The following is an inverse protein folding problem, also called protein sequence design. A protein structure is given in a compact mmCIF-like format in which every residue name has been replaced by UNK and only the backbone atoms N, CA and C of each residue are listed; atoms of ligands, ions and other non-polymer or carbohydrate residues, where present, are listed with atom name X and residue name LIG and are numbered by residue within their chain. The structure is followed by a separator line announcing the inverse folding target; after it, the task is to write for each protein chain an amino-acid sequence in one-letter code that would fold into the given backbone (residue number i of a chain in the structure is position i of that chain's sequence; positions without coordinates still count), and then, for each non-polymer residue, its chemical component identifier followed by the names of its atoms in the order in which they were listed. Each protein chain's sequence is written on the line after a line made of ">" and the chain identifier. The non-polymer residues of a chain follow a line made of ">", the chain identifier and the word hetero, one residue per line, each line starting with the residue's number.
data_IF_967485861621
#
_entry.id   IF_967485861621
#
_cell.length_a   1.000
_cell.length_b   1.000
_cell.length_c   1.000
_cell.angle_alpha   90.00
_cell.angle_beta   90.00
_cell.angle_gamma   90.00
#
_symmetry.space_group_name_H-M   'P 1'
#
loop_
_entity.id
_entity.type
_entity.pdbx_description
1 polymer ?
#
# COMPACT_ATOMS: atom_id res chain seq x y z
N UNK A 1 -65.25 -2.75 17.06
CA UNK A 1 -64.41 -3.72 15.85
C UNK A 1 -63.28 -3.12 16.22
N UNK A 2 -62.91 -2.62 17.26
CA UNK A 2 -61.14 -2.38 16.79
C UNK A 2 -60.29 -3.32 17.36
N UNK A 3 -60.57 -4.59 18.81
CA UNK A 3 -59.97 -5.59 19.11
C UNK A 3 -59.56 -6.82 18.18
N UNK A 4 -60.71 -6.92 17.01
CA UNK A 4 -60.44 -8.00 16.16
C UNK A 4 -59.02 -7.59 15.36
N UNK A 5 -58.93 -6.36 14.74
CA UNK A 5 -57.72 -6.54 14.14
C UNK A 5 -56.68 -5.96 14.70
N UNK A 6 -56.33 -5.66 15.98
CA UNK A 6 -55.14 -5.69 16.57
C UNK A 6 -54.50 -7.14 16.96
N UNK A 7 -55.85 -8.01 17.19
CA UNK A 7 -55.75 -9.19 17.59
C UNK A 7 -54.92 -9.88 16.05
N UNK A 8 -55.53 -9.70 14.69
CA UNK A 8 -54.96 -10.30 13.48
C UNK A 8 -53.53 -9.65 13.36
N UNK A 9 -52.87 -8.31 12.93
CA UNK A 9 -52.05 -7.77 13.44
C UNK A 9 -51.05 -8.60 14.25
N UNK A 10 -50.99 -8.88 15.75
CA UNK A 10 -50.21 -9.66 16.24
C UNK A 10 -49.91 -10.91 15.97
N UNK A 11 -51.11 -11.69 15.66
CA UNK A 11 -50.62 -13.32 14.92
C UNK A 11 -50.40 -13.01 14.07
N UNK A 12 -50.23 -12.25 12.92
CA UNK A 12 -49.66 -12.04 11.67
C UNK A 12 -47.72 -11.48 11.74
N UNK A 13 -47.10 -10.52 12.93
CA UNK A 13 -46.08 -10.27 13.25
C UNK A 13 -45.94 -11.24 13.94
N UNK A 14 -46.34 -11.95 14.65
CA UNK A 14 -46.07 -13.50 15.40
C UNK A 14 -45.31 -14.50 14.56
N UNK A 15 -46.28 -14.72 13.46
CA UNK A 15 -45.96 -16.06 12.40
C UNK A 15 -44.65 -15.55 11.20
N UNK A 16 -44.67 -14.75 11.42
CA UNK A 16 -43.63 -13.64 10.07
C UNK A 16 -42.15 -13.74 11.32
N UNK A 17 -42.37 -13.64 12.00
CA UNK A 17 -41.13 -13.38 13.35
C UNK A 17 -40.41 -14.97 12.92
N UNK A 18 -41.62 -15.94 13.62
CA UNK A 18 -41.23 -17.02 13.70
C UNK A 18 -40.65 -18.36 12.34
N UNK A 19 -40.88 -17.47 11.65
CA UNK A 19 -40.52 -17.95 9.88
C UNK A 19 -39.50 -17.56 9.62
N UNK A 20 -39.25 -16.25 9.89
CA UNK A 20 -37.59 -15.55 10.40
C UNK A 20 -36.87 -16.43 11.06
N UNK A 21 -36.67 -16.79 12.04
CA UNK A 21 -36.41 -17.05 12.83
C UNK A 21 -35.96 -18.46 12.60
N UNK A 22 -36.77 -19.45 12.03
CA UNK A 22 -36.97 -20.75 11.18
C UNK A 22 -35.73 -20.53 10.29
N UNK A 23 -36.05 -19.70 9.23
CA UNK A 23 -34.84 -19.90 7.72
C UNK A 23 -33.39 -19.21 8.38
N UNK A 24 -33.15 -18.24 9.15
CA UNK A 24 -32.18 -18.17 9.85
C UNK A 24 -31.41 -19.48 10.31
N UNK A 25 -32.35 -19.51 11.52
CA UNK A 25 -31.84 -21.23 12.36
C UNK A 25 -31.71 -22.31 11.10
N UNK A 26 -32.34 -22.61 10.26
CA UNK A 26 -32.15 -23.82 9.27
C UNK A 26 -30.39 -23.61 8.65
N UNK A 27 -30.39 -21.85 8.28
CA UNK A 27 -29.55 -21.13 7.27
C UNK A 27 -28.10 -21.50 7.96
N UNK A 28 -27.86 -21.21 9.18
CA UNK A 28 -26.71 -21.35 10.31
C UNK A 28 -26.65 -22.73 10.52
N UNK A 29 -27.58 -23.74 10.73
CA UNK A 29 -27.51 -25.11 10.70
C UNK A 29 -26.76 -25.52 9.53
N UNK A 30 -27.15 -25.39 8.27
CA UNK A 30 -26.46 -25.41 7.32
C UNK A 30 -25.23 -25.11 6.99
N UNK A 31 -24.88 -23.71 7.26
CA UNK A 31 -23.57 -23.38 7.16
C UNK A 31 -22.57 -24.03 8.63
N UNK A 32 -23.27 -24.15 9.61
CA UNK A 32 -22.64 -25.20 10.60
C UNK A 32 -21.83 -26.58 9.79
N UNK A 33 -23.01 -27.85 9.17
CA UNK A 33 -22.50 -28.98 8.77
C UNK A 33 -21.78 -28.42 7.58
N UNK A 34 -21.84 -27.10 6.93
CA UNK A 34 -20.72 -27.64 5.77
C UNK A 34 -19.57 -27.21 6.25
N UNK A 35 -19.44 -26.42 7.40
CA UNK A 35 -18.14 -26.26 7.98
C UNK A 35 -17.46 -27.11 8.80
N UNK A 36 -18.33 -28.62 9.26
CA UNK A 36 -18.23 -29.40 10.16
C UNK A 36 -17.39 -30.41 8.86
N UNK A 37 -18.13 -30.35 7.64
CA UNK A 37 -17.49 -31.50 6.62
C UNK A 37 -16.28 -30.82 6.31
N UNK A 38 -16.35 -29.35 5.63
CA UNK A 38 -14.46 -29.11 5.46
C UNK A 38 -13.10 -29.61 6.78
N UNK A 39 -13.67 -29.21 8.00
CA UNK A 39 -13.24 -29.82 9.01
C UNK A 39 -12.83 -31.42 8.92
N UNK A 40 -13.44 -31.71 8.46
CA UNK A 40 -13.90 -33.52 8.55
C UNK A 40 -12.78 -33.70 7.61
N UNK A 41 -13.15 -33.12 6.12
CA UNK A 41 -11.97 -33.23 4.73
C UNK A 41 -10.79 -32.67 5.00
N UNK A 42 -10.42 -31.67 5.72
CA UNK A 42 -9.04 -31.23 6.04
C UNK A 42 -8.53 -32.07 7.15
N UNK A 43 -8.99 -32.40 8.36
CA UNK A 43 -8.72 -33.40 9.38
C UNK A 43 -8.26 -34.92 8.60
N UNK A 44 -9.16 -35.42 7.73
CA UNK A 44 -8.81 -37.14 6.97
C UNK A 44 -7.43 -36.65 5.89
N UNK A 45 -6.87 -35.84 5.56
CA UNK A 45 -6.02 -35.70 4.89
C UNK A 45 -4.80 -36.42 5.62
N UNK A 46 -4.15 -37.26 5.40
CA UNK A 46 -3.28 -37.93 6.36
C UNK A 46 -2.12 -37.52 6.85
N UNK A 47 -2.02 -37.39 8.57
CA UNK A 47 -1.32 -36.74 8.77
C UNK A 47 0.74 -37.61 8.31
N UNK A 48 0.71 -38.04 7.11
CA UNK A 48 1.42 -38.45 6.77
C UNK A 48 2.97 -38.19 5.70
N UNK A 49 3.05 -36.82 7.02
CA UNK A 49 3.95 -35.90 6.23
C UNK A 49 5.53 -35.73 7.20
N UNK A 50 5.18 -37.02 8.21
CA UNK A 50 6.64 -37.01 9.33
C UNK A 50 7.23 -38.09 8.08
N UNK A 51 8.42 -37.53 7.34
CA UNK A 51 9.84 -38.16 6.46
C UNK A 51 9.46 -39.73 5.72
N UNK A 52 9.15 -39.03 4.64
CA UNK A 52 8.82 -40.93 3.48
C UNK A 52 10.70 -40.04 2.90
N UNK A 53 11.68 -40.62 3.19
CA UNK A 53 12.73 -41.11 2.47
C UNK A 53 12.06 -41.90 1.88
N UNK A 54 11.77 -41.75 0.28
CA UNK A 54 12.09 -42.18 -0.74
C UNK A 54 12.80 -42.31 -1.55
N UNK A 55 13.62 -43.13 -2.54
CA UNK A 55 14.88 -43.20 -3.24
C UNK A 55 14.22 -42.48 -4.46
N UNK A 56 14.97 -41.27 -5.05
CA UNK A 56 15.02 -40.86 -6.52
C UNK A 56 13.37 -40.65 -7.12
N UNK A 57 13.16 -39.54 -7.04
CA UNK A 57 12.49 -38.65 -7.89
C UNK A 57 11.62 -37.66 -7.33
N UNK A 58 11.65 -36.85 -6.98
CA UNK A 58 11.06 -35.52 -6.50
C UNK A 58 9.41 -35.62 -7.49
N UNK A 59 8.70 -35.78 -6.69
CA UNK A 59 6.91 -35.97 -7.35
C UNK A 59 6.77 -34.64 -6.12
N UNK A 60 6.72 -33.58 -6.45
CA UNK A 60 5.99 -31.98 -5.94
C UNK A 60 4.31 -33.15 -5.94
N UNK A 61 4.13 -32.62 -4.43
CA UNK A 61 2.75 -32.99 -4.01
C UNK A 61 1.97 -31.86 -4.47
N UNK A 62 0.94 -32.07 -5.61
CA UNK A 62 0.21 -31.23 -6.06
C UNK A 62 -1.03 -31.46 -5.22
N UNK A 63 -1.52 -29.75 -4.70
CA UNK A 63 -2.30 -29.35 -3.16
C UNK A 63 -3.57 -29.49 -4.76
N UNK A 64 -4.74 -29.68 -3.97
CA UNK A 64 -5.56 -29.88 -5.01
C UNK A 64 -6.41 -28.46 -5.18
N UNK A 65 -6.14 -27.81 -6.73
CA UNK A 65 -6.89 -26.64 -7.04
C UNK A 65 -7.81 -25.88 -7.04
N UNK A 66 -8.81 -26.94 -6.73
CA UNK A 66 -10.12 -26.47 -6.04
C UNK A 66 -10.24 -25.37 -4.45
N UNK A 67 -9.08 -26.07 -3.52
CA UNK A 67 -9.27 -25.82 -2.35
C UNK A 67 -8.36 -24.44 -2.15
N UNK A 68 -7.59 -24.09 -2.88
CA UNK A 68 -6.68 -22.92 -3.56
C UNK A 68 -7.67 -22.43 -4.25
N UNK A 69 -8.71 -22.50 -4.87
CA UNK A 69 -9.46 -21.30 -5.60
C UNK A 69 -10.30 -21.12 -4.76
N UNK A 70 -11.01 -22.36 -3.66
CA UNK A 70 -11.80 -21.34 -2.39
C UNK A 70 -11.48 -20.48 -1.39
N UNK A 71 -9.52 -20.96 -1.03
CA UNK A 71 -9.08 -20.10 -0.19
C UNK A 71 -8.76 -18.36 -0.90
N UNK A 72 -8.69 -18.51 -2.01
CA UNK A 72 -8.53 -17.66 -2.35
C UNK A 72 -9.43 -16.98 -3.62
N UNK A 73 -11.18 -17.09 -3.19
CA UNK A 73 -12.42 -17.34 -3.62
C UNK A 73 -12.59 -15.35 -3.52
N UNK A 74 -12.24 -14.72 -2.43
CA UNK A 74 -12.59 -13.49 -2.16
C UNK A 74 -11.27 -12.42 -3.13
N UNK A 75 -9.85 -12.91 -2.84
CA UNK A 75 -9.16 -12.39 -4.72
C UNK A 75 -9.73 -12.35 -5.77
N UNK A 76 -10.36 -13.73 -6.20
CA UNK A 76 -10.90 -14.12 -7.33
C UNK A 76 -11.92 -13.03 -8.06
N UNK A 77 -13.01 -12.55 -6.61
CA UNK A 77 -14.30 -11.91 -6.83
C UNK A 77 -13.30 -10.35 -7.30
N UNK A 78 -12.47 -10.04 -6.94
CA UNK A 78 -12.21 -8.94 -6.54
C UNK A 78 -11.04 -8.36 -7.69
N UNK A 79 -10.51 -9.09 -7.83
CA UNK A 79 -9.48 -9.31 -9.07
C UNK A 79 -9.44 -9.66 -10.34
N UNK A 80 -10.68 -10.65 -10.42
CA UNK A 80 -10.95 -11.47 -11.40
C UNK A 80 -9.78 -12.76 -11.27
N UNK A 81 -10.92 -13.80 -12.37
CA UNK A 81 -9.76 -15.10 -12.63
C UNK A 81 -8.43 -14.53 -13.29
N UNK A 82 -8.26 -14.30 -14.31
CA UNK A 82 -7.15 -13.52 -15.16
C UNK A 82 -6.00 -12.83 -14.26
N UNK A 83 -6.56 -12.13 -12.95
CA UNK A 83 -5.47 -11.45 -12.25
C UNK A 83 -5.06 -12.12 -11.22
N UNK A 84 -6.02 -13.50 -10.42
CA UNK A 84 -5.04 -14.31 -9.53
C UNK A 84 -4.33 -15.33 -10.72
N UNK A 85 -4.32 -15.32 -11.38
CA UNK A 85 -3.50 -16.43 -12.05
C UNK A 85 -2.09 -16.23 -12.32
N UNK A 86 -2.23 -14.85 -12.38
CA UNK A 86 -1.16 -13.53 -13.06
C UNK A 86 -0.21 -14.09 -11.27
N UNK A 87 -1.08 -13.55 -10.85
CA UNK A 87 -0.32 -13.74 -9.28
C UNK A 87 0.15 -15.04 -8.94
N UNK A 88 -0.75 -15.96 -9.28
CA UNK A 88 -0.08 -17.60 -8.97
C UNK A 88 1.00 -17.87 -9.56
N UNK A 89 1.47 -17.43 -10.90
CA UNK A 89 2.62 -17.57 -11.27
C UNK A 89 3.46 -16.81 -11.47
N UNK A 90 3.33 -15.69 -10.26
CA UNK A 90 4.39 -14.54 -10.37
C UNK A 90 5.47 -14.91 -9.13
N UNK A 91 6.83 -14.46 -9.21
CA UNK A 91 7.84 -14.50 -8.41
C UNK A 91 8.09 -13.07 -7.48
N UNK A 92 8.12 -12.88 -6.21
CA UNK A 92 8.16 -11.87 -5.54
C UNK A 92 9.81 -12.01 -4.61
N UNK A 93 10.83 -11.24 -4.56
CA UNK A 93 11.87 -11.20 -3.59
C UNK A 93 11.44 -10.21 -2.51
N UNK A 94 11.82 -10.65 -1.51
CA UNK A 94 11.74 -9.52 -0.45
C UNK A 94 13.09 -9.70 0.73
N UNK A 95 13.76 -8.19 0.77
CA UNK A 95 14.88 -8.22 1.75
C UNK A 95 14.99 -7.76 2.61
N UNK A 96 14.97 -7.92 4.09
CA UNK A 96 14.79 -7.72 5.14
C UNK A 96 13.16 -8.52 5.16
N UNK A 97 13.19 -9.22 6.37
CA UNK A 97 12.15 -10.24 7.02
C UNK A 97 11.76 -9.17 8.91
N UNK A 98 11.76 -8.19 8.73
CA UNK A 98 11.65 -7.36 9.57
C UNK A 98 9.89 -7.23 9.95
N UNK A 99 9.80 -6.23 10.55
CA UNK A 99 8.41 -5.95 10.93
C UNK A 99 7.82 -4.99 9.75
N UNK A 100 8.40 -4.94 8.82
CA UNK A 100 7.71 -4.96 7.83
C UNK A 100 7.54 -5.59 6.42
N UNK A 101 8.64 -6.66 5.93
CA UNK A 101 8.98 -7.53 4.99
C UNK A 101 8.37 -8.76 5.49
N UNK A 102 7.89 -9.00 7.09
CA UNK A 102 7.74 -10.24 7.44
C UNK A 102 5.82 -10.16 7.31
N UNK A 103 5.37 -9.35 6.85
CA UNK A 103 3.81 -8.59 7.06
C UNK A 103 3.59 -8.68 5.09
N UNK A 104 4.76 -7.91 4.75
CA UNK A 104 4.50 -8.23 2.97
C UNK A 104 4.05 -9.33 2.56
N UNK A 105 5.26 -10.64 3.20
CA UNK A 105 5.04 -11.97 2.57
C UNK A 105 3.85 -12.56 2.96
N UNK A 106 3.67 -12.31 4.72
CA UNK A 106 2.06 -12.49 4.46
C UNK A 106 0.82 -12.74 3.69
N UNK A 107 1.08 -11.18 3.45
CA UNK A 107 -0.06 -10.67 2.68
C UNK A 107 -0.10 -11.18 1.26
N UNK A 108 1.11 -11.02 0.67
CA UNK A 108 1.39 -12.00 -0.80
C UNK A 108 1.10 -12.98 -1.00
N UNK A 109 1.36 -14.15 -0.41
CA UNK A 109 0.82 -15.10 0.12
C UNK A 109 -0.45 -15.96 0.13
N UNK A 110 -1.03 -14.74 0.96
CA UNK A 110 -2.76 -14.98 0.97
C UNK A 110 -3.61 -14.28 -0.01
N UNK A 111 -2.87 -13.36 -0.80
CA UNK A 111 -2.96 -12.95 -2.24
C UNK A 111 -3.06 -13.90 -2.95
N UNK A 112 -2.21 -15.22 -3.19
CA UNK A 112 -2.19 -15.81 -4.05
C UNK A 112 -0.81 -16.08 -4.61
N UNK A 113 0.08 -15.03 -4.13
CA UNK A 113 1.46 -15.16 -4.80
C UNK A 113 2.25 -16.71 -4.83
N UNK A 114 2.68 -17.25 -4.98
CA UNK A 114 2.98 -18.50 -5.13
C UNK A 114 4.36 -18.89 -4.98
N UNK A 115 5.13 -18.16 -4.99
CA UNK A 115 7.03 -18.33 -5.32
C UNK A 115 7.04 -16.76 -4.69
N UNK A 116 7.32 -16.95 -3.07
CA UNK A 116 8.47 -15.96 -2.62
C UNK A 116 9.87 -16.20 -2.45
N UNK A 117 10.80 -15.32 -2.70
CA UNK A 117 12.24 -15.53 -2.08
C UNK A 117 11.95 -14.53 -0.63
N UNK A 118 12.48 -14.56 0.58
CA UNK A 118 12.88 -14.00 1.73
C UNK A 118 14.55 -13.70 1.76
N UNK A 119 14.74 -12.63 2.05
CA UNK A 119 16.39 -12.75 2.09
C UNK A 119 16.73 -12.22 3.49
N UNK A 120 17.33 -12.74 5.03
CA UNK A 120 17.39 -11.70 5.99
C UNK A 120 18.44 -12.58 6.80
N UNK A 121 19.52 -11.88 7.31
CA UNK A 121 20.30 -12.65 8.08
C UNK A 121 19.99 -12.79 9.49
N UNK A 122 19.31 -11.56 10.10
CA UNK A 122 18.81 -11.66 11.37
C UNK A 122 18.43 -12.89 11.96
N UNK A 123 18.17 -13.06 12.93
CA UNK A 123 17.00 -14.01 13.85
C UNK A 123 16.23 -13.37 14.72
N UNK A 124 15.62 -13.96 15.22
CA UNK A 124 13.92 -13.63 15.90
C UNK A 124 14.73 -13.62 17.26
N UNK A 125 14.44 -12.24 17.87
CA UNK A 125 14.19 -11.68 18.83
C UNK A 125 13.30 -11.59 20.31
N UNK A 126 13.36 -11.73 21.15
CA UNK A 126 11.91 -11.21 22.28
C UNK A 126 11.11 -9.68 21.81
N UNK A 127 11.62 -8.95 21.27
CA UNK A 127 12.02 -7.49 20.90
C UNK A 127 11.56 -7.38 19.44
N UNK A 128 11.70 -8.38 18.45
CA UNK A 128 10.98 -8.47 17.47
C UNK A 128 9.25 -8.88 17.83
N UNK A 129 8.72 -9.65 18.58
CA UNK A 129 7.51 -9.97 18.98
C UNK A 129 6.82 -9.29 18.65
N UNK A 130 6.55 -7.75 19.00
CA UNK A 130 5.84 -6.69 18.87
C UNK A 130 5.77 -6.26 17.53
N UNK A 131 6.00 -6.60 16.58
CA UNK A 131 6.38 -6.20 15.42
C UNK A 131 5.85 -7.53 14.10
N UNK A 132 6.99 -8.42 14.55
CA UNK A 132 6.94 -9.65 13.44
C UNK A 132 5.69 -10.36 13.22
N UNK A 133 5.34 -10.08 11.59
CA UNK A 133 3.81 -11.05 11.69
C UNK A 133 3.07 -12.25 12.08
N UNK A 134 4.46 -13.07 12.36
CA UNK A 134 4.00 -14.43 12.48
C UNK A 134 4.97 -15.52 13.46
N UNK A 135 6.11 -14.25 13.90
CA UNK A 135 7.43 -15.61 15.09
C UNK A 135 6.14 -15.26 16.48
N UNK A 136 6.50 -16.25 16.86
CA UNK A 136 6.41 -17.02 18.25
C UNK A 136 7.48 -17.16 19.59
N UNK A 137 6.79 -16.64 20.78
CA UNK A 137 7.93 -17.00 21.47
C UNK A 137 9.26 -18.28 21.34
N UNK A 138 8.46 -19.29 20.64
CA UNK A 138 8.94 -20.65 20.46
C UNK A 138 10.05 -20.59 19.25
N UNK A 139 9.62 -19.52 18.29
CA UNK A 139 10.72 -19.12 17.18
C UNK A 139 12.18 -18.37 17.59
N UNK A 140 12.31 -17.68 18.92
CA UNK A 140 13.11 -16.83 19.33
C UNK A 140 14.30 -17.91 19.53
N UNK A 141 15.68 -16.90 18.46
CA UNK A 141 16.96 -17.24 18.03
C UNK A 141 17.17 -18.01 16.79
N UNK A 142 15.87 -18.44 16.37
CA UNK A 142 16.00 -18.95 15.03
C UNK A 142 15.97 -17.94 13.94
N UNK A 143 16.53 -17.97 12.67
CA UNK A 143 16.53 -16.85 12.32
C UNK A 143 15.40 -16.64 11.24
N UNK A 144 15.17 -15.31 10.86
CA UNK A 144 13.82 -14.83 11.01
C UNK A 144 13.53 -15.72 9.38
N UNK A 145 14.51 -15.61 8.66
CA UNK A 145 13.33 -15.99 7.43
C UNK A 145 12.92 -17.60 7.41
N UNK A 146 13.29 -18.15 8.27
CA UNK A 146 12.77 -19.41 8.23
C UNK A 146 11.81 -19.67 9.52
N UNK A 147 11.85 -19.16 10.65
CA UNK A 147 10.72 -18.68 11.03
C UNK A 147 9.38 -18.82 10.26
N UNK A 148 9.49 -17.59 9.57
CA UNK A 148 8.82 -16.69 7.92
C UNK A 148 8.18 -18.26 7.46
N UNK A 149 9.46 -18.93 6.81
CA UNK A 149 8.86 -20.11 5.87
C UNK A 149 8.07 -20.64 6.54
N UNK A 150 8.42 -21.54 7.30
CA UNK A 150 7.62 -22.50 8.42
C UNK A 150 6.22 -22.02 8.61
N UNK A 151 6.05 -20.50 9.06
CA UNK A 151 4.69 -20.64 9.50
C UNK A 151 3.61 -20.45 8.17
N UNK A 152 4.62 -20.18 6.65
CA UNK A 152 3.89 -19.44 5.84
C UNK A 152 3.67 -20.54 5.19
N UNK A 153 4.29 -21.86 5.11
CA UNK A 153 3.98 -23.03 4.77
C UNK A 153 2.70 -23.70 5.28
N UNK A 154 2.75 -23.31 6.56
CA UNK A 154 1.13 -24.07 7.33
C UNK A 154 0.30 -23.00 6.95
N UNK A 155 0.36 -21.92 6.28
CA UNK A 155 -1.20 -20.97 5.69
C UNK A 155 -1.22 -21.43 3.97
N UNK A 156 -0.55 -21.70 3.44
CA UNK A 156 -0.25 -21.62 1.53
C UNK A 156 0.81 -22.81 1.75
N UNK A 157 0.11 -24.28 2.11
CA UNK A 157 1.35 -25.28 1.85
C UNK A 157 1.68 -25.42 0.26
N UNK A 158 1.01 -24.79 -1.06
CA UNK A 158 1.48 -24.74 -2.06
C UNK A 158 2.22 -23.99 -2.48
N UNK A 159 2.68 -22.82 -1.73
CA UNK A 159 3.22 -22.24 -2.03
C UNK A 159 5.22 -22.12 -1.80
N UNK A 160 5.94 -21.79 -2.90
CA UNK A 160 6.94 -21.74 -2.41
C UNK A 160 7.90 -21.14 -1.94
N UNK A 161 7.97 -21.05 -0.73
CA UNK A 161 8.84 -20.22 0.01
C UNK A 161 10.38 -20.45 0.02
N UNK A 162 11.05 -19.51 -0.39
CA UNK A 162 13.04 -19.66 -0.66
C UNK A 162 13.30 -18.51 0.95
N UNK A 163 13.69 -19.16 1.96
CA UNK A 163 14.90 -18.47 3.13
C UNK A 163 16.16 -18.40 2.30
N UNK A 164 16.55 -17.06 2.22
CA UNK A 164 18.15 -16.85 2.26
C UNK A 164 18.89 -16.41 3.68
N UNK A 165 19.09 -16.79 4.80
CA UNK A 165 20.34 -16.36 5.45
C UNK A 165 21.35 -15.51 5.26
N UNK A 166 21.87 -14.39 4.40
CA UNK A 166 22.77 -13.63 4.22
C UNK A 166 22.07 -12.20 4.24
N UNK A 167 22.96 -11.46 4.77
CA UNK A 167 22.95 -10.06 4.66
C UNK A 167 23.39 -9.25 3.08
N UNK A 168 21.81 -8.59 2.57
CA UNK A 168 22.71 -7.82 1.03
C UNK A 168 23.16 -7.17 1.39
N UNK A 169 24.26 -7.23 0.07
CA UNK A 169 25.89 -6.32 -0.24
C UNK A 169 25.76 -6.82 -2.17
N UNK A 170 26.37 -5.40 -2.06
CA UNK A 170 26.36 -4.84 -3.70
C UNK A 170 27.05 -6.34 -4.58
N UNK A 171 27.79 -6.99 -3.85
CA UNK A 171 28.81 -7.85 -4.93
C UNK A 171 27.85 -8.89 -5.23
N UNK A 172 26.67 -9.40 -4.00
CA UNK A 172 26.14 -10.32 -4.03
C UNK A 172 24.60 -10.47 -4.95
N UNK A 173 24.36 -8.96 -5.48
CA UNK A 173 23.26 -8.63 -6.02
C UNK A 173 22.86 -9.29 -7.21
N UNK A 174 23.45 -9.49 -7.97
CA UNK A 174 23.61 -10.53 -9.35
C UNK A 174 22.72 -12.12 -8.14
N UNK A 175 23.21 -12.68 -7.68
CA UNK A 175 23.13 -13.99 -6.99
C UNK A 175 21.92 -13.95 -6.18
N UNK A 176 21.85 -13.15 -5.83
CA UNK A 176 20.73 -12.80 -4.53
C UNK A 176 19.20 -12.17 -5.19
N UNK A 177 19.09 -11.73 -6.45
CA UNK A 177 18.30 -11.08 -7.30
C UNK A 177 17.72 -11.89 -8.60
N UNK A 178 18.28 -12.90 -8.73
CA UNK A 178 18.37 -13.85 -9.74
C UNK A 178 16.96 -14.62 -9.51
N UNK A 179 16.91 -15.02 -10.92
CA UNK A 179 15.14 -15.51 -11.25
C UNK A 179 14.29 -14.96 -11.60
N UNK A 180 14.45 -13.47 -12.36
CA UNK A 180 13.74 -12.94 -12.86
C UNK A 180 12.29 -12.02 -12.03
N UNK A 181 12.51 -11.41 -10.78
CA UNK A 181 11.31 -11.39 -10.14
C UNK A 181 10.26 -10.61 -10.69
N UNK A 182 8.74 -10.96 -10.53
CA UNK A 182 8.27 -10.07 -11.16
C UNK A 182 8.15 -8.46 -10.33
N UNK A 183 8.53 -8.50 -8.77
CA UNK A 183 8.65 -7.64 -7.96
C UNK A 183 9.80 -8.20 -6.77
N UNK A 184 10.25 -6.69 -6.62
CA UNK A 184 11.26 -5.99 -5.38
C UNK A 184 10.57 -5.72 -4.78
N UNK A 185 10.95 -6.13 -3.19
CA UNK A 185 10.40 -5.48 -1.93
C UNK A 185 11.89 -5.39 -1.16
N UNK A 186 11.68 -3.68 -0.85
CA UNK A 186 12.88 -3.10 0.40
C UNK A 186 12.21 -2.94 1.41
N UNK A 187 12.69 -4.30 2.59
CA UNK A 187 12.17 -3.77 3.71
C UNK A 187 13.39 -3.62 4.77
N UNK A 188 14.56 -2.97 4.22
CA UNK A 188 15.92 -2.83 4.79
C UNK A 188 15.60 -2.03 5.38
N UNK A 189 16.75 -1.76 6.92
CA UNK A 189 16.42 -0.69 7.80
C UNK A 189 18.25 -0.49 7.81
N UNK A 190 18.87 -0.69 7.06
CA UNK A 190 20.19 0.18 6.97
C UNK A 190 20.59 1.15 5.44
N UNK A 191 20.78 2.16 6.20
CA UNK A 191 20.39 3.27 4.37
C UNK A 191 21.43 2.78 3.68
N UNK A 192 22.89 2.72 3.85
CA UNK A 192 23.44 2.09 2.85
C UNK A 192 23.39 1.16 2.10
N UNK A 193 22.81 -0.60 2.52
CA UNK A 193 22.79 -1.42 2.33
C UNK A 193 21.04 -1.71 1.04
N UNK A 194 20.20 -0.25 1.90
CA UNK A 194 18.99 0.05 1.28
C UNK A 194 19.36 0.50 -0.28
N UNK A 195 20.14 1.88 -0.64
CA UNK A 195 20.56 2.57 -1.09
C UNK A 195 21.38 1.97 -2.45
N UNK A 196 22.06 0.74 -1.87
CA UNK A 196 22.40 -0.19 -3.05
C UNK A 196 21.83 -0.76 -3.92
N UNK A 197 20.92 -1.68 -2.95
CA UNK A 197 19.71 -2.29 -3.63
C UNK A 197 18.71 -0.95 -4.63
N UNK A 198 18.09 -0.41 -3.63
CA UNK A 198 17.58 0.95 -5.03
C UNK A 198 18.38 1.16 -6.28
N UNK A 199 19.83 1.74 -5.97
CA UNK A 199 20.34 2.09 -7.17
C UNK A 199 20.29 0.75 -8.12
N UNK A 200 21.01 -0.75 -7.47
CA UNK A 200 21.08 -2.00 -8.44
C UNK A 200 19.71 -2.17 -9.45
N UNK A 201 18.95 -2.35 -8.46
CA UNK A 201 17.17 -2.54 -9.25
C UNK A 201 16.80 -1.13 -10.29
N UNK A 202 17.22 0.12 -9.81
CA UNK A 202 16.69 1.12 -11.16
C UNK A 202 17.98 0.95 -12.02
N UNK A 203 19.02 0.85 -12.03
CA UNK A 203 20.32 0.43 -13.28
C UNK A 203 19.67 -0.66 -13.68
N UNK A 204 19.31 -2.12 -12.95
CA UNK A 204 18.98 -3.58 -13.81
C UNK A 204 17.65 -3.27 -14.37
N UNK A 205 16.41 -1.81 -14.41
CA UNK A 205 15.17 -1.93 -14.47
C UNK A 205 14.39 -3.15 -13.90
N UNK A 206 14.98 -3.37 -12.87
CA UNK A 206 14.03 -4.42 -11.94
C UNK A 206 12.53 -3.59 -11.25
N UNK A 207 11.64 -3.93 -10.83
CA UNK A 207 10.78 -3.98 -10.48
C UNK A 207 10.69 -3.43 -8.88
N UNK A 208 10.57 -2.46 -8.27
CA UNK A 208 10.67 -2.56 -6.77
C UNK A 208 9.94 -1.59 -6.30
N UNK A 209 10.02 -1.60 -5.37
CA UNK A 209 8.65 -1.40 -4.02
C UNK A 209 9.77 -1.01 -2.68
N UNK A 210 9.61 0.15 -1.96
CA UNK A 210 10.53 0.45 -0.53
C UNK A 210 10.00 0.94 -0.03
N UNK A 211 9.79 0.52 1.25
CA UNK A 211 9.55 0.88 2.60
C UNK A 211 10.84 1.75 3.42
N UNK A 212 10.07 3.06 3.49
CA UNK A 212 10.96 3.97 4.46
C UNK A 212 10.91 4.34 5.91
N UNK A 213 10.33 5.42 6.64
CA UNK A 213 10.57 5.42 7.86
C UNK A 213 9.18 5.19 8.53
N UNK A 214 9.13 3.95 9.22
CA UNK A 214 7.67 3.11 9.82
C UNK A 214 8.17 3.43 11.40
N UNK A 215 9.31 3.23 11.95
CA UNK A 215 9.61 3.82 13.56
C UNK A 215 9.39 5.06 13.80
N UNK A 216 9.13 5.84 15.18
CA UNK A 216 8.56 6.50 15.90
C UNK A 216 7.22 7.40 15.47
N UNK A 217 6.67 6.80 14.76
CA UNK A 217 5.00 6.72 14.47
C UNK A 217 3.96 5.83 15.15
N UNK A 218 2.46 6.89 14.68
CA UNK A 218 1.27 5.98 15.52
C UNK A 218 0.05 6.05 14.74
N UNK A 219 0.08 6.99 13.32
CA UNK A 219 -0.95 7.48 12.92
C UNK A 219 -0.92 6.78 11.52
N UNK A 220 -2.10 5.40 11.53
CA UNK A 220 -1.99 5.00 9.77
C UNK A 220 -2.38 5.77 8.75
N UNK A 221 -3.55 6.69 9.11
CA UNK A 221 -4.16 8.27 7.82
C UNK A 221 -2.88 8.58 6.80
N UNK A 222 -1.60 9.22 7.55
CA UNK A 222 -0.39 9.58 7.24
C UNK A 222 0.05 8.82 6.14
N UNK A 223 0.12 7.06 6.05
CA UNK A 223 1.03 6.46 5.36
C UNK A 223 0.12 6.38 3.56
N UNK A 224 1.35 6.84 2.90
CA UNK A 224 1.30 6.76 1.84
C UNK A 224 2.47 6.49 0.49
N UNK A 225 1.45 6.38 -0.43
CA UNK A 225 2.57 5.49 -1.46
C UNK A 225 2.61 6.77 -2.71
N UNK A 226 4.14 6.97 -2.69
CA UNK A 226 4.32 7.82 -4.17
C UNK A 226 5.79 7.49 -4.95
N UNK A 227 6.31 7.97 -5.63
CA UNK A 227 7.72 8.07 -6.42
C UNK A 227 8.75 8.73 -5.57
N UNK A 228 9.41 8.42 -4.83
CA UNK A 228 10.67 8.95 -4.31
C UNK A 228 10.98 9.98 -4.58
N UNK A 229 11.29 10.70 -5.64
CA UNK A 229 11.61 12.13 -6.04
C UNK A 229 10.28 13.21 -5.15
N UNK A 230 9.10 12.91 -4.51
CA UNK A 230 7.92 13.49 -4.55
C UNK A 230 7.37 13.56 -2.79
N UNK A 231 8.08 12.09 -2.24
CA UNK A 231 8.20 12.31 -1.01
C UNK A 231 8.44 13.43 -0.36
N UNK A 232 7.47 13.54 0.77
CA UNK A 232 7.47 14.81 2.12
C UNK A 232 7.78 14.74 3.48
N UNK A 233 7.89 15.30 4.13
CA UNK A 233 7.93 15.03 5.79
C UNK A 233 9.18 14.26 6.47
N UNK A 234 8.87 12.95 5.97
CA UNK A 234 9.89 11.43 6.38
C UNK A 234 11.08 11.56 6.18
N UNK A 235 12.00 11.64 7.50
CA UNK A 235 13.41 11.72 7.59
C UNK A 235 14.27 10.48 6.59
N UNK A 236 13.50 9.35 6.60
CA UNK A 236 14.72 8.22 5.73
C UNK A 236 13.99 8.54 4.42
N UNK A 237 12.97 9.19 3.89
CA UNK A 237 12.95 9.19 2.74
C UNK A 237 13.94 10.30 2.02
N UNK A 238 13.93 11.49 2.57
CA UNK A 238 14.78 12.79 2.92
C UNK A 238 16.11 12.60 2.77
N UNK A 239 16.39 11.57 3.23
CA UNK A 239 17.90 11.25 3.66
C UNK A 239 18.37 9.85 2.19
N UNK A 240 17.59 9.19 1.60
CA UNK A 240 17.36 7.92 0.75
C UNK A 240 17.58 8.63 -0.39
N UNK A 241 16.29 10.03 -0.87
CA UNK A 241 16.30 10.51 -1.92
C UNK A 241 17.29 11.36 -2.11
N UNK A 242 18.16 12.63 -1.65
CA UNK A 242 19.26 13.05 -1.38
C UNK A 242 20.50 11.93 -1.74
N UNK A 243 20.23 11.08 -1.48
CA UNK A 243 21.81 10.29 -1.47
C UNK A 243 21.87 9.08 -3.06
N UNK A 244 20.21 9.18 -3.44
CA UNK A 244 20.10 8.53 -4.72
C UNK A 244 20.00 9.52 -6.13
N UNK A 245 19.83 10.81 -5.90
CA UNK A 245 19.98 11.90 -6.60
C UNK A 245 21.62 12.16 -7.12
N UNK A 246 22.41 11.96 -5.87
CA UNK A 246 24.37 12.02 -5.96
C UNK A 246 24.34 10.80 -6.82
N UNK A 247 23.18 9.77 -6.53
CA UNK A 247 24.36 8.27 -7.41
C UNK A 247 23.25 8.86 -8.78
N UNK A 248 22.29 9.71 -9.19
CA UNK A 248 21.96 9.43 -10.44
C UNK A 248 20.72 9.05 -10.51
N UNK A 249 20.05 9.11 -9.74
CA UNK A 249 18.71 8.49 -9.68
C UNK A 249 17.52 9.48 -8.92
N UNK A 250 16.76 10.27 -9.72
CA UNK A 250 15.99 10.73 -9.93
C UNK A 250 14.62 11.04 -9.46
N UNK A 251 14.23 9.75 -9.80
CA UNK A 251 13.02 9.21 -9.91
C UNK A 251 12.82 7.99 -10.28
N UNK A 252 11.77 7.40 -10.44
CA UNK A 252 11.32 5.76 -10.98
C UNK A 252 11.55 4.63 -9.84
N UNK A 253 11.05 5.21 -8.61
CA UNK A 253 11.06 4.25 -7.26
C UNK A 253 10.09 4.52 -6.68
N UNK A 254 8.86 3.55 -6.82
CA UNK A 254 7.83 3.73 -5.53
C UNK A 254 8.37 2.99 -4.41
N UNK A 255 7.91 4.30 -3.50
CA UNK A 255 8.05 4.32 -2.00
C UNK A 255 6.97 4.27 -1.03
N UNK A 256 6.66 3.24 0.13
CA UNK A 256 5.60 3.30 1.19
C UNK A 256 6.73 4.39 2.05
N UNK A 257 6.00 5.73 2.35
CA UNK A 257 6.53 6.39 3.41
C UNK A 257 5.08 6.66 4.21
N UNK A 258 5.58 7.56 5.46
CA UNK A 258 4.41 8.90 6.16
C UNK A 258 4.84 9.88 6.03
N UNK A 259 3.84 10.84 6.21
CA UNK A 259 4.09 12.34 6.38
C UNK A 259 3.97 12.56 8.01
N UNK A 260 3.74 11.85 8.81
CA UNK A 260 4.02 12.17 10.23
C UNK A 260 4.77 12.21 10.87
N UNK A 261 5.07 13.27 11.42
CA UNK A 261 6.14 13.79 12.69
C UNK A 261 6.50 13.25 13.29
N UNK A 262 7.92 12.78 13.57
CA UNK A 262 7.85 11.52 14.85
C UNK A 262 7.55 12.68 16.19
N UNK A 263 6.92 11.83 17.07
CA UNK A 263 6.38 12.80 18.24
C UNK A 263 7.44 11.94 19.56
N UNK A 264 7.76 11.03 19.43
CA UNK A 264 8.13 10.53 20.30
C UNK A 264 9.63 10.21 20.50
N UNK A 265 10.19 10.48 21.80
CA UNK A 265 11.47 10.40 22.33
C UNK A 265 12.48 9.30 22.09
N UNK A 266 13.84 9.59 21.90
CA UNK A 266 14.52 7.83 21.12
C UNK A 266 14.96 7.61 23.19
N UNK A 267 14.56 6.72 23.33
CA UNK A 267 15.04 5.10 24.17
C UNK A 267 16.71 5.83 24.97
N UNK A 268 17.01 6.27 26.17
CA UNK A 268 18.23 5.95 26.59
C UNK A 268 18.38 4.91 26.76
N UNK A 269 20.10 4.44 26.43
CA UNK A 269 20.88 3.20 26.42
C UNK A 269 20.48 2.47 27.75
N UNK A 270 20.66 1.60 28.11
CA UNK A 270 20.65 0.95 28.85
C UNK A 270 21.92 1.39 30.08
N UNK A 271 22.34 1.41 31.16
CA UNK A 271 23.63 1.35 31.77
C UNK A 271 24.76 0.07 31.25
N UNK A 272 23.94 -1.08 31.35
CA UNK A 272 24.63 -2.03 30.97
C UNK A 272 25.21 -2.26 29.74
N UNK A 273 24.33 -1.57 28.47
CA UNK A 273 24.87 -1.37 26.91
C UNK A 273 25.94 0.01 26.97
N UNK A 274 26.25 0.96 28.12
CA UNK A 274 26.70 1.46 27.90
C UNK A 274 28.46 1.45 28.47
N UNK A 275 28.02 0.12 29.14
CA UNK A 275 29.66 -0.31 29.79
C UNK A 275 30.03 -1.16 28.95
N UNK A 276 29.64 -1.87 27.92
CA UNK A 276 30.16 -2.72 26.65
C UNK A 276 30.22 -2.28 25.67
N UNK A 277 29.94 -1.02 25.39
CA UNK A 277 29.89 0.39 24.49
C UNK A 277 31.24 0.30 23.87
N UNK A 278 32.25 0.21 25.22
CA UNK A 278 33.76 0.06 24.37
C UNK A 278 34.36 -1.50 24.11
N UNK A 279 34.17 -2.58 24.30
CA UNK A 279 33.93 -3.81 23.23
C UNK A 279 33.38 -4.02 22.40
N UNK A 280 32.34 -3.21 22.09
CA UNK A 280 31.33 -3.30 20.77
C UNK A 280 32.01 -2.47 19.66
N UNK A 281 32.28 -0.94 20.52
CA UNK A 281 32.98 0.11 19.21
C UNK A 281 33.81 -0.25 18.13
N UNK A 282 34.15 -1.85 18.22
CA UNK A 282 34.80 -2.27 16.92
C UNK A 282 33.67 -2.44 15.75
N UNK A 283 32.44 -2.17 15.84
CA UNK A 283 31.66 -2.93 14.93
C UNK A 283 30.99 -1.33 14.62
N UNK A 284 30.97 -0.92 13.27
CA UNK A 284 30.93 0.31 12.39
C UNK A 284 29.69 0.92 12.36
N UNK A 285 28.47 0.10 13.23
CA UNK A 285 27.04 -0.04 13.04
C UNK A 285 26.18 0.03 14.39
N UNK A 286 26.82 -0.01 15.05
CA UNK A 286 25.19 -0.10 16.68
C UNK A 286 25.00 1.66 16.59
N UNK A 287 23.90 1.41 16.49
CA UNK A 287 23.00 2.30 16.33
C UNK A 287 22.67 2.96 18.30
N UNK A 288 23.90 4.08 18.37
CA UNK A 288 23.77 4.48 19.77
C UNK A 288 22.40 4.95 20.43
N UNK A 289 20.92 4.51 19.83
CA UNK A 289 19.77 5.01 20.41
C UNK A 289 18.62 4.02 19.30
N UNK A 290 18.20 3.75 20.30
CA UNK A 290 16.79 2.76 20.22
C UNK A 290 15.49 3.41 19.38
N UNK A 291 15.63 4.13 17.96
CA UNK A 291 13.75 4.30 17.86
C UNK A 291 12.92 3.53 18.30
N UNK A 292 12.27 3.73 19.05
CA UNK A 292 10.21 3.61 19.57
C UNK A 292 9.87 2.88 18.18
N UNK A 293 9.19 1.88 18.17
CA UNK A 293 8.24 1.02 17.15
C UNK A 293 6.82 0.72 17.84
N UNK A 294 5.97 1.39 17.15
CA UNK A 294 4.51 0.93 17.63
C UNK A 294 4.22 0.08 16.23
N UNK A 295 4.22 -1.39 16.82
CA UNK A 295 4.50 -2.53 15.61
C UNK A 295 3.29 -2.64 14.62
N UNK A 296 1.98 -1.63 14.84
CA UNK A 296 0.97 -1.38 13.90
C UNK A 296 1.42 -1.24 12.61
N UNK A 297 2.39 -0.10 13.01
CA UNK A 297 2.97 0.75 11.43
C UNK A 297 3.36 0.46 10.99
N UNK A 298 4.58 -0.32 10.82
CA UNK A 298 5.67 -1.40 10.12
C UNK A 298 4.57 -2.31 9.22
N UNK A 299 3.55 -3.18 9.78
CA UNK A 299 2.12 -3.79 9.84
C UNK A 299 1.60 -3.48 8.42
N UNK A 300 0.95 -2.12 8.46
CA UNK A 300 0.31 -1.54 7.93
C UNK A 300 1.09 -1.01 6.72
N UNK A 301 2.71 -0.54 6.70
CA UNK A 301 3.57 -0.28 5.41
C UNK A 301 4.09 -1.87 4.69
N UNK A 302 3.54 -2.88 5.39
CA UNK A 302 4.28 -4.23 4.55
C UNK A 302 2.34 -4.43 3.96
N UNK A 303 1.88 -4.19 4.56
CA UNK A 303 0.28 -4.63 3.50
C UNK A 303 -0.32 -3.59 2.80
N UNK A 304 0.27 -2.44 2.50
CA UNK A 304 0.61 -1.22 2.01
C UNK A 304 1.51 -1.80 0.95
N UNK A 305 2.48 -2.32 0.78
CA UNK A 305 3.37 -3.16 -0.21
C UNK A 305 2.93 -4.20 -0.50
N UNK A 306 2.59 -4.85 -0.46
CA UNK A 306 1.47 -6.09 -0.32
C UNK A 306 0.51 -5.40 -1.40
N UNK A 307 -0.51 -4.86 -1.13
CA UNK A 307 -1.75 -4.66 -2.06
C UNK A 307 -0.86 -3.87 -3.12
N UNK A 308 0.11 -3.03 -3.26
CA UNK A 308 0.72 -2.53 -4.26
C UNK A 308 1.11 -3.51 -5.49
N UNK A 309 1.48 -4.39 -4.97
CA UNK A 309 2.05 -5.68 -5.37
C UNK A 309 0.91 -6.67 -6.50
N UNK A 310 0.13 -7.04 -5.58
CA UNK A 310 -0.92 -7.84 -5.66
C UNK A 310 -1.97 -6.90 -6.86
N UNK A 311 -1.96 -5.76 -7.07
CA UNK A 311 -2.59 -5.20 -7.76
C UNK A 311 -2.28 -4.77 -9.28
N UNK A 312 -0.83 -4.30 -8.50
CA UNK A 312 0.17 -4.27 -10.03
C UNK A 312 0.64 -5.74 -10.88
N UNK A 313 0.56 -6.67 -10.27
CA UNK A 313 0.72 -7.74 -11.16
C UNK A 313 -0.52 -8.67 -11.27
N UNK A 314 -1.52 -8.11 -10.80
CA UNK A 314 -3.09 -8.84 -11.54
C UNK A 314 -3.28 -7.63 -12.25
N UNK A 315 -2.55 -6.69 -12.77
CA UNK A 315 -2.98 -5.59 -13.70
C UNK A 315 -4.16 -4.81 -13.21
N UNK A 316 -4.67 -4.70 -11.72
CA UNK A 316 -5.60 -3.10 -11.28
C UNK A 316 -4.64 -2.13 -11.32
N UNK A 317 -5.59 -1.68 -12.21
CA UNK A 317 -5.21 -0.10 -11.80
C UNK A 317 -5.10 0.99 -10.64
N UNK A 318 -3.60 1.06 -9.71
CA UNK A 318 -3.97 1.86 -8.81
C UNK A 318 -3.79 3.39 -8.97
N UNK A 319 -3.81 4.51 -8.66
CA UNK A 319 -2.93 5.67 -8.34
C UNK A 319 -3.14 6.37 -6.92
N UNK A 320 -1.94 5.96 -7.02
CA UNK A 320 -1.59 6.31 -5.03
C UNK A 320 -1.37 8.20 -5.48
N UNK A 321 -2.13 8.52 -4.73
CA UNK A 321 -2.19 10.11 -4.32
C UNK A 321 -1.34 10.22 -3.09
N UNK A 322 -0.45 11.21 -3.09
CA UNK A 322 0.67 11.64 -2.45
C UNK A 322 0.04 13.41 -1.28
N UNK A 323 -0.95 12.73 -0.29
CA UNK A 323 -1.11 14.13 0.32
C UNK A 323 -0.48 14.52 0.94
N UNK A 324 0.17 16.21 0.17
CA UNK A 324 0.92 16.82 0.76
C UNK A 324 0.59 18.00 2.06
N UNK A 325 -0.84 17.92 2.53
CA UNK A 325 -1.20 18.47 3.53
C UNK A 325 -1.42 19.69 3.38
N UNK A 326 -1.10 20.07 2.13
CA UNK A 326 -0.11 21.94 2.13
C UNK A 326 -1.48 22.83 2.33
N UNK A 327 -2.20 22.85 3.76
CA UNK A 327 -2.97 23.71 3.99
C UNK A 327 -2.73 25.38 3.64
N UNK A 328 -2.11 25.70 4.01
CA UNK A 328 -1.31 27.07 3.71
C UNK A 328 -1.40 27.46 2.00
N UNK A 329 -1.15 26.53 1.54
CA UNK A 329 -1.76 26.43 -0.08
C UNK A 329 -2.64 26.54 -0.68
N UNK A 330 -3.47 25.56 0.16
CA UNK A 330 -4.88 25.57 -0.43
C UNK A 330 -5.38 26.82 0.02
N UNK A 331 -5.38 27.35 1.35
CA UNK A 331 -6.05 28.80 1.96
C UNK A 331 -5.39 29.75 0.72
N UNK A 332 -4.16 30.06 0.49
CA UNK A 332 -3.84 30.72 -0.69
C UNK A 332 -4.46 30.65 -1.93
N UNK A 333 -4.71 28.88 -2.47
CA UNK A 333 -5.29 29.27 -3.77
C UNK A 333 -6.72 29.63 -3.48
N UNK A 334 -7.69 29.18 -2.50
CA UNK A 334 -9.40 29.31 -1.92
C UNK A 334 -9.26 30.92 -2.19
N UNK A 335 -8.27 31.92 -1.58
CA UNK A 335 -8.42 33.30 -1.68
C UNK A 335 -8.04 33.63 -2.93
N UNK A 336 -7.06 33.50 -3.53
CA UNK A 336 -6.85 33.97 -4.78
C UNK A 336 -8.10 33.68 -5.99
N UNK A 337 -8.52 32.16 -6.16
CA UNK A 337 -9.62 32.10 -6.60
C UNK A 337 -11.09 32.95 -6.66
N UNK A 338 -11.29 32.87 -5.00
CA UNK A 338 -12.28 34.21 -4.45
C UNK A 338 -11.97 35.64 -4.86
N UNK A 339 -10.96 36.02 -4.96
CA UNK A 339 -10.43 37.17 -5.59
C UNK A 339 -10.34 37.26 -7.18
N UNK A 340 -10.68 35.94 -8.04
CA UNK A 340 -10.49 36.39 -9.39
C UNK A 340 -12.36 36.06 -9.77
N UNK A 341 -13.33 35.10 -8.49
CA UNK A 341 -14.33 35.48 -9.00
C UNK A 341 -15.12 36.38 -8.89
N UNK A 342 -14.51 37.31 -7.78
CA UNK A 342 -15.27 38.66 -7.61
C UNK A 342 -14.91 39.90 -8.47
N UNK A 343 -13.43 39.65 -9.05
CA UNK A 343 -12.85 40.79 -10.24
C UNK A 343 -13.69 40.20 -11.74
N UNK A 344 -14.17 38.90 -12.15
CA UNK A 344 -14.32 38.78 -13.22
C UNK A 344 -15.85 38.70 -13.28
N UNK A 345 -16.65 37.82 -12.61
CA UNK A 345 -17.65 37.52 -12.20
C UNK A 345 -18.70 38.29 -11.29
N UNK A 346 -18.14 39.10 -10.24
CA UNK A 346 -18.87 39.69 -9.46
C UNK A 346 -19.28 38.72 -8.52
N UNK A 347 -18.70 37.76 -7.81
CA UNK A 347 -18.61 36.35 -6.97
C UNK A 347 -18.38 36.85 -6.12
N UNK A 348 -18.76 37.35 -4.79
CA UNK A 348 -18.38 37.16 -3.25
C UNK A 348 -17.76 35.88 -2.67
N UNK A 349 -18.53 35.21 -2.87
CA UNK A 349 -18.93 34.01 -2.20
C UNK A 349 -18.79 32.96 -3.12
N UNK A 350 -17.31 31.49 -3.16
CA UNK A 350 -17.56 30.68 -3.89
C UNK A 350 -18.37 29.46 -3.65
N UNK A 351 -18.31 28.13 -4.06
CA UNK A 351 -18.77 27.37 -3.19
C UNK A 351 -18.23 26.18 -3.00
N UNK A 352 -16.92 27.01 -3.38
CA UNK A 352 -15.88 25.81 -2.57
C UNK A 352 -15.04 25.85 -1.67
N UNK A 353 -15.04 25.02 -0.96
CA UNK A 353 -13.87 25.08 0.69
C UNK A 353 -12.70 24.85 0.16
N UNK A 354 -12.01 25.36 1.36
CA UNK A 354 -10.24 24.90 1.65
C UNK A 354 -10.30 23.21 0.70
N UNK A 355 -10.74 22.74 1.67
CA UNK A 355 -10.80 21.40 1.37
C UNK A 355 -10.66 20.50 0.52
N UNK A 356 -12.01 21.55 -0.07
CA UNK A 356 -12.38 21.14 -2.03
C UNK A 356 -11.47 21.77 -2.68
N UNK A 357 -10.70 22.47 -2.55
CA UNK A 357 -9.49 23.07 -3.35
C UNK A 357 -8.32 22.62 -3.20
N UNK A 358 -8.02 21.29 -1.87
CA UNK A 358 -6.85 20.95 -2.11
C UNK A 358 -7.69 19.19 -2.74
N UNK A 359 -8.92 19.09 -2.76
CA UNK A 359 -9.37 18.16 -3.61
C UNK A 359 -9.35 18.32 -4.80
N UNK A 360 -9.46 19.57 -5.04
CA UNK A 360 -9.06 19.54 -6.54
C UNK A 360 -7.67 19.96 -7.28
N UNK A 361 -6.98 20.53 -6.11
CA UNK A 361 -5.98 20.70 -6.90
C UNK A 361 -5.03 19.28 -6.67
N UNK A 362 -4.95 18.50 -5.43
CA UNK A 362 -4.07 17.37 -5.69
C UNK A 362 -4.46 15.95 -6.03
N UNK A 363 -5.83 15.89 -6.12
CA UNK A 363 -6.41 14.84 -6.40
C UNK A 363 -7.21 14.49 -7.77
N UNK A 364 -7.85 15.86 -8.62
CA UNK A 364 -8.27 16.29 -10.01
C UNK A 364 -6.86 16.47 -11.15
N UNK A 365 -5.88 17.43 -10.60
CA UNK A 365 -5.49 18.12 -11.12
C UNK A 365 -3.86 17.81 -10.74
N UNK A 366 -3.55 17.00 -9.75
CA UNK A 366 -2.67 16.43 -9.09
C UNK A 366 -0.85 17.35 -9.13
N UNK A 367 -1.69 18.45 -8.40
CA UNK A 367 -0.57 19.63 -8.12
C UNK A 367 0.49 19.82 -9.69
N UNK A 368 -0.11 20.11 -10.75
CA UNK A 368 0.33 20.02 -12.23
C UNK A 368 -0.75 21.20 -13.30
N UNK A 369 -0.29 21.69 -13.66
CA UNK A 369 -1.04 22.52 -14.59
C UNK A 369 -1.42 21.84 -15.45
N UNK A 370 -2.29 22.22 -15.92
CA UNK A 370 -3.38 21.65 -16.88
C UNK A 370 -2.61 21.77 -18.19
N UNK A 371 -2.03 22.53 -18.67
CA UNK A 371 -1.67 23.29 -19.84
C UNK A 371 -0.16 23.14 -20.17
N UNK A 372 0.81 23.30 -19.44
CA UNK A 372 2.19 23.16 -18.93
C UNK A 372 2.78 21.64 -18.31
N UNK A 373 2.00 21.49 -17.28
CA UNK A 373 2.55 20.22 -16.48
C UNK A 373 3.45 20.86 -15.29
N UNK A 374 3.35 22.18 -15.21
CA UNK A 374 4.66 23.25 -14.70
C UNK A 374 3.56 22.86 -13.33
N UNK A 375 4.35 22.84 -12.24
CA UNK A 375 4.19 23.38 -10.62
C UNK A 375 4.58 24.73 -9.70
N UNK A 376 4.93 25.03 -10.87
CA UNK A 376 5.38 26.58 -10.09
C UNK A 376 4.16 27.52 -10.33
N UNK A 377 4.05 28.17 -8.97
CA UNK A 377 2.99 29.62 -8.57
C UNK A 377 1.70 28.58 -9.41
N UNK A 378 0.87 27.60 -8.67
CA UNK A 378 -0.11 27.48 -8.87
C UNK A 378 -1.48 28.03 -8.77
N UNK A 379 -2.03 28.65 -9.67
CA UNK A 379 -3.84 28.73 -9.53
C UNK A 379 -5.03 28.25 -9.49
N UNK A 380 -5.98 28.50 -9.84
CA UNK A 380 -6.92 27.82 -9.83
C UNK A 380 -8.23 28.74 -10.85
N UNK A 381 -8.90 28.55 -11.80
CA UNK A 381 -9.66 29.24 -12.63
C UNK A 381 -10.70 28.45 -13.40
N UNK A 382 -11.71 29.08 -13.52
CA UNK A 382 -12.96 27.86 -14.55
C UNK A 382 -12.31 27.49 -16.01
N UNK A 383 -12.64 26.16 -16.34
CA UNK A 383 -12.35 25.73 -17.83
C UNK A 383 -13.19 26.64 -18.84
N UNK A 384 -14.64 26.62 -18.54
CA UNK A 384 -15.90 27.18 -18.93
C UNK A 384 -16.12 28.32 -18.40
N UNK A 385 -16.13 29.54 -18.37
CA UNK A 385 -16.82 30.91 -18.05
C UNK A 385 -18.14 30.80 -18.10
N UNK A 386 -18.46 30.33 -19.13
CA UNK A 386 -20.53 30.14 -18.78
C UNK A 386 -20.69 29.04 -17.78
N UNK A 387 -19.85 28.73 -17.43
CA UNK A 387 -20.56 27.18 -16.77
C UNK A 387 -19.88 27.67 -15.40
N UNK A 388 -21.38 26.87 -13.99
CA UNK A 388 -20.54 27.18 -12.50
C UNK A 388 -19.31 26.45 -11.91
N UNK A 389 -18.81 27.29 -10.97
CA UNK A 389 -17.76 27.10 -10.19
C UNK A 389 -17.86 25.48 -9.22
N UNK A 390 -17.49 24.46 -9.74
CA UNK A 390 -17.46 23.32 -9.31
C UNK A 390 -16.32 22.31 -9.46
N UNK A 391 -15.76 20.93 -8.72
CA UNK A 391 -14.94 20.38 -9.36
C UNK A 391 -14.65 20.05 -10.74
N UNK A 392 -15.45 19.75 -11.54
CA UNK A 392 -15.73 19.73 -12.79
C UNK A 392 -15.50 20.39 -13.74
N UNK A 393 -15.40 21.92 -13.39
CA UNK A 393 -15.01 22.82 -13.99
C UNK A 393 -13.92 23.79 -13.55
N UNK A 394 -13.06 23.51 -12.74
CA UNK A 394 -12.46 23.78 -12.20
C UNK A 394 -10.70 23.08 -12.64
N UNK A 395 -9.95 24.18 -13.44
CA UNK A 395 -8.54 23.85 -13.80
C UNK A 395 -7.31 24.39 -12.88
N UNK A 396 -6.16 23.57 -12.47
CA UNK A 396 -5.22 23.95 -12.41
C UNK A 396 -3.90 24.30 -13.06
N UNK A 397 -3.65 25.76 -13.64
CA UNK A 397 -2.86 26.40 -13.82
C UNK A 397 -1.58 27.15 -13.04
N UNK A 398 -0.85 27.37 -13.81
CA UNK A 398 0.24 28.38 -13.53
C UNK A 398 -0.58 29.91 -13.41
N UNK A 399 -0.18 30.52 -12.41
CA UNK A 399 -0.30 32.03 -12.40
C UNK A 399 -0.98 33.05 -14.02
N UNK A 400 0.50 32.96 -14.26
CA UNK A 400 0.32 33.35 -15.68
C UNK A 400 -0.92 32.69 -16.99
N UNK A 401 -0.68 31.29 -16.90
CA UNK A 401 -1.71 30.91 -18.00
C UNK A 401 -3.17 30.84 -17.51
N UNK A 402 -3.15 31.11 -16.18
CA UNK A 402 -4.72 31.00 -15.63
C UNK A 402 -5.31 32.49 -15.77
N UNK A 403 -3.94 33.68 -15.70
CA UNK A 403 -4.16 34.89 -15.89
C UNK A 403 -5.11 35.13 -18.09
N UNK A 404 -3.90 34.40 -18.77
CA UNK A 404 -4.41 34.61 -19.96
C UNK A 404 -5.23 33.36 -20.31
N UNK A 405 -5.51 32.35 -19.42
CA UNK A 405 -7.13 31.84 -20.16
C UNK A 405 -8.05 33.24 -19.35
N UNK A 406 -8.01 33.32 -18.32
CA UNK A 406 -9.41 34.42 -18.20
C UNK A 406 -9.39 35.44 -19.57
N UNK A 407 -8.68 35.57 -20.13
CA UNK A 407 -8.55 36.60 -22.07
C UNK A 407 -9.16 36.13 -22.85
N UNK A 408 -9.65 34.41 -22.79
CA UNK A 408 -10.08 34.23 -24.14
C UNK A 408 -11.72 34.56 -24.30
N UNK A 409 -11.63 35.04 -25.40
CA UNK A 409 -12.94 35.32 -25.95
C UNK A 409 -13.89 33.49 -26.42
N UNK A 410 -13.13 32.80 -26.78
CA UNK A 410 -13.39 31.66 -27.36
C UNK A 410 -13.17 30.71 -26.24
N UNK A 411 -14.39 29.41 -26.89
CA UNK A 411 -14.40 28.29 -25.95
C UNK A 411 -12.59 27.75 -25.96
N UNK A 412 -12.04 27.56 -24.64
CA UNK A 412 -10.96 26.45 -24.47
C UNK A 412 -10.63 25.28 -25.23
N UNK A 413 -11.31 24.75 -26.01
CA UNK A 413 -11.55 23.50 -26.92
C UNK A 413 -10.56 24.14 -28.29
N UNK A 414 -10.88 25.04 -28.42
CA UNK A 414 -10.96 26.00 -29.78
C UNK A 414 -9.47 26.73 -29.93
N UNK A 415 -9.06 26.80 -28.53
CA UNK A 415 -7.56 27.43 -28.29
C UNK A 415 -7.00 26.91 -27.80
N UNK A 416 -6.53 25.53 -26.63
CA UNK A 416 -5.85 25.43 -26.50
C UNK A 416 -5.52 23.60 -27.61
N UNK A 417 -4.43 22.81 -27.41
CA UNK A 417 -4.03 22.08 -28.10
C UNK A 417 -4.92 20.55 -27.90
N UNK A 418 -5.32 19.73 -28.39
CA UNK A 418 -6.07 19.03 -28.50
C UNK A 418 -5.69 17.55 -27.45
N UNK A 419 -4.03 17.54 -27.14
CA UNK A 419 -4.19 16.68 -26.12
C UNK A 419 -4.24 17.69 -24.56
N UNK A 420 -4.12 18.80 -24.60
CA UNK A 420 -4.39 19.31 -23.47
C UNK A 420 -6.17 19.14 -23.20
N UNK A 421 -7.04 19.70 -24.14
CA UNK A 421 -8.37 19.03 -24.05
C UNK A 421 -8.98 17.89 -23.61
N UNK A 422 -8.16 17.11 -24.14
CA UNK A 422 -8.22 15.48 -23.98
C UNK A 422 -8.16 15.12 -22.58
N UNK A 423 -6.78 16.01 -22.00
CA UNK A 423 -6.41 15.77 -20.76
C UNK A 423 -7.33 16.36 -19.49
N UNK A 424 -8.17 17.29 -20.10
CA UNK A 424 -8.93 18.38 -18.98
C UNK A 424 -10.15 17.23 -19.07
N UNK A 425 -10.73 16.98 -20.16
CA UNK A 425 -12.01 16.21 -20.35
C UNK A 425 -11.93 14.74 -19.38
N UNK A 426 -11.04 14.07 -19.82
CA UNK A 426 -10.52 12.69 -19.10
C UNK A 426 -10.88 13.17 -18.02
N UNK A 427 -10.35 14.24 -17.39
CA UNK A 427 -10.28 14.76 -15.63
C UNK A 427 -11.48 14.90 -15.02
N UNK A 428 -12.47 15.44 -15.75
CA UNK A 428 -13.73 15.87 -15.51
C UNK A 428 -14.62 14.34 -15.52
N UNK A 429 -14.85 13.75 -16.51
CA UNK A 429 -14.94 12.45 -16.35
C UNK A 429 -15.08 11.53 -15.47
N UNK A 430 -13.60 11.66 -15.20
CA UNK A 430 -13.35 10.36 -14.21
C UNK A 430 -13.85 11.28 -12.62
N UNK A 431 -13.69 12.62 -12.73
CA UNK A 431 -14.16 13.10 -11.51
C UNK A 431 -15.86 12.64 -11.56
N UNK A 432 -16.55 13.10 -12.15
CA UNK A 432 -17.96 13.34 -12.72
C UNK A 432 -18.45 11.42 -12.27
N UNK A 433 -17.87 10.56 -12.32
CA UNK A 433 -17.78 9.15 -12.20
C UNK A 433 -17.66 8.93 -10.56
N UNK A 434 -16.52 9.35 -10.05
CA UNK A 434 -16.19 9.62 -8.61
C UNK A 434 -17.51 10.37 -7.98
N UNK A 435 -17.57 11.21 -8.00
CA UNK A 435 -18.69 12.05 -7.07
C UNK A 435 -20.09 11.63 -7.27
N UNK A 436 -20.41 10.28 -8.21
CA UNK A 436 -21.76 9.53 -7.44
C UNK A 436 -21.48 8.54 -6.34
N UNK A 437 -19.93 8.26 -6.13
CA UNK A 437 -19.78 7.93 -4.93
C UNK A 437 -19.73 8.40 -3.72
N UNK A 438 -20.09 9.46 -3.74
CA UNK A 438 -20.10 10.61 -2.47
C UNK A 438 -21.15 11.45 -2.31
#
# INVERSE_FOLDING_TARGET
>A
MTNVKLQFAITALGASLATGIAIFSYQNYKKRLRAEALKREIGSIPQTTRSLRLNGTKSEIAFDETLIKEQLARNIAFLGEEGVEKLRKSFVIIVGAGGVGSWAALMLIRSGVSHIRVIDFDQVTLSSLNRHAVATHSDVGTPKVIALQKHLKEIAPWAKVEPIIELFKKDHADQLLDGNADFIVDAIDNIDTKLYLLKYCHDQNLPIISSMGAGAKADPSRIQMSDISITIEDPLARRVRRRLKKMGVESGITVVYSTEKPNVKLLPLDESQIQNAGEYATLPDFRSRILPVLGTIPAIFGMSIATYIVTKIAGHHIEPLSNKNRDGLYTRLHRDLQNRQRRIYNIDAIPLDVHEIGYIFEEIWRGKSAISGSTEKPAITRWHKDQPLCPQNCVVMTKQEADDHEKLTINPEEHYRPDVVTLVQRRFQEEKEISNFR
#
